data_IF_624531418990
#
_entry.id   IF_624531418990
#
_cell.length_a   1.000
_cell.length_b   1.000
_cell.length_c   1.000
_cell.angle_alpha   90.00
_cell.angle_beta   90.00
_cell.angle_gamma   90.00
#
_symmetry.space_group_name_H-M   'P 1'
#
loop_
_entity.id
_entity.type
_entity.pdbx_description
1 polymer ?
#
# COMPACT_ATOMS: atom_id res chain seq x y z
N UNK A 1 71.69 -6.90 57.31
CA UNK A 1 71.81 -7.47 55.71
C UNK A 1 70.83 -8.83 55.93
N UNK A 2 69.58 -8.48 55.50
CA UNK A 2 68.17 -9.73 55.49
C UNK A 2 67.59 -9.24 54.40
N UNK A 3 68.39 -10.10 53.09
CA UNK A 3 68.18 -10.06 51.86
C UNK A 3 67.63 -11.65 51.58
N UNK A 4 66.57 -11.69 50.76
CA UNK A 4 66.05 -12.72 49.35
C UNK A 4 65.13 -14.16 50.33
N UNK A 5 63.96 -14.09 49.87
CA UNK A 5 63.38 -14.67 49.36
C UNK A 5 62.41 -15.64 50.67
N UNK A 6 61.16 -15.42 50.43
CA UNK A 6 59.59 -15.92 50.32
C UNK A 6 58.89 -14.68 50.16
N UNK A 7 58.14 -14.09 49.55
CA UNK A 7 56.68 -13.80 49.64
C UNK A 7 56.43 -13.25 48.16
N UNK A 8 56.64 -13.69 47.19
CA UNK A 8 56.26 -13.38 45.85
C UNK A 8 55.44 -14.12 45.55
N UNK A 9 54.26 -14.45 45.97
CA UNK A 9 52.90 -14.24 45.25
C UNK A 9 51.94 -14.06 46.30
N UNK A 10 51.31 -12.79 46.43
CA UNK A 10 50.27 -11.86 46.48
C UNK A 10 50.28 -10.67 46.34
N UNK A 11 50.56 -10.42 44.56
CA UNK A 11 49.56 -9.26 44.26
C UNK A 11 48.77 -9.77 43.12
N UNK A 12 47.22 -9.93 43.92
CA UNK A 12 46.14 -10.54 43.05
C UNK A 12 45.85 -8.78 43.42
N UNK A 13 46.18 -8.18 42.31
CA UNK A 13 45.76 -7.07 42.24
C UNK A 13 43.88 -7.16 42.15
N UNK A 14 43.45 -6.83 43.34
CA UNK A 14 41.94 -6.33 43.28
C UNK A 14 41.15 -4.94 42.38
N UNK A 15 41.36 -5.20 41.14
CA UNK A 15 40.90 -4.09 40.16
C UNK A 15 39.68 -4.83 40.61
N UNK A 16 38.83 -4.37 41.33
CA UNK A 16 37.49 -4.17 41.31
C UNK A 16 37.14 -3.95 39.58
N UNK A 17 36.76 -4.54 38.88
CA UNK A 17 36.25 -3.73 37.87
C UNK A 17 34.44 -3.66 38.55
N UNK A 18 34.43 -2.54 39.01
CA UNK A 18 32.85 -1.89 38.86
C UNK A 18 33.12 -1.79 37.56
N UNK A 19 32.32 -3.10 36.64
CA UNK A 19 31.82 -2.42 35.52
C UNK A 19 30.49 -2.39 36.11
N UNK A 20 30.34 -0.40 36.63
CA UNK A 20 28.94 -0.07 36.17
C UNK A 20 28.19 -0.17 35.16
N UNK A 21 27.50 -1.43 35.64
CA UNK A 21 26.05 -2.02 35.25
C UNK A 21 25.20 -0.25 35.10
N UNK A 22 25.61 0.69 34.07
CA UNK A 22 25.04 1.93 34.35
C UNK A 22 23.22 1.05 34.42
N UNK A 23 22.64 0.98 35.54
CA UNK A 23 21.26 1.26 35.96
C UNK A 23 20.53 1.12 34.77
N UNK A 24 19.71 -0.05 34.03
CA UNK A 24 19.27 0.94 32.77
C UNK A 24 17.68 1.32 33.22
N UNK A 25 17.54 2.58 33.04
CA UNK A 25 16.41 3.15 33.32
C UNK A 25 15.32 2.27 33.05
N UNK A 26 14.61 2.34 34.52
CA UNK A 26 13.19 1.48 34.03
C UNK A 26 11.97 2.16 32.89
N UNK A 27 11.61 0.97 32.40
CA UNK A 27 10.95 1.25 31.09
C UNK A 27 9.75 2.15 31.81
N UNK A 28 9.05 3.11 30.43
CA UNK A 28 8.40 3.95 30.99
C UNK A 28 7.04 4.26 30.06
N UNK A 29 6.12 4.58 30.14
CA UNK A 29 5.51 5.40 29.11
C UNK A 29 5.69 7.06 28.82
N UNK A 30 5.96 7.43 27.59
CA UNK A 30 6.22 8.92 27.30
C UNK A 30 5.05 9.63 26.19
N UNK A 31 4.55 10.60 27.01
CA UNK A 31 3.54 11.30 26.16
C UNK A 31 3.82 12.64 25.75
N UNK A 32 3.89 12.67 24.69
CA UNK A 32 4.31 14.39 24.08
C UNK A 32 2.68 15.36 24.52
N UNK A 33 3.57 16.13 25.40
CA UNK A 33 2.69 17.21 26.04
C UNK A 33 1.90 18.76 25.52
N UNK A 34 3.27 18.83 24.76
CA UNK A 34 2.64 20.30 23.58
C UNK A 34 1.72 20.37 22.91
N UNK A 35 1.13 21.43 22.56
CA UNK A 35 0.01 21.21 20.81
C UNK A 35 0.89 21.43 19.68
N UNK A 36 2.08 21.57 20.08
CA UNK A 36 2.94 22.00 18.77
C UNK A 36 4.71 21.84 19.30
N UNK A 37 5.52 20.94 18.82
CA UNK A 37 6.65 20.74 19.54
C UNK A 37 7.72 19.66 18.42
N UNK A 38 8.93 19.78 18.69
CA UNK A 38 10.17 18.83 18.48
C UNK A 38 10.50 17.35 19.09
N UNK A 39 10.31 16.16 18.52
CA UNK A 39 11.08 14.78 19.25
C UNK A 39 11.92 15.18 19.57
N UNK A 40 12.79 15.71 19.30
CA UNK A 40 14.09 16.05 19.78
C UNK A 40 14.33 16.90 20.98
N UNK A 41 13.40 17.60 21.76
CA UNK A 41 13.30 18.36 23.17
C UNK A 41 12.32 17.84 23.98
N UNK A 42 13.47 16.99 25.45
CA UNK A 42 13.13 16.37 26.17
C UNK A 42 12.11 16.86 27.14
N UNK A 43 11.71 18.31 26.91
CA UNK A 43 10.95 19.01 27.83
C UNK A 43 9.26 19.09 26.81
N UNK A 44 9.78 18.81 25.66
CA UNK A 44 8.27 18.66 24.82
C UNK A 44 7.72 16.75 25.49
N UNK A 45 8.20 15.97 26.15
CA UNK A 45 8.38 14.52 26.49
C UNK A 45 7.84 14.70 27.93
N UNK A 46 6.55 13.64 28.58
CA UNK A 46 6.53 13.64 30.04
C UNK A 46 6.36 12.41 30.47
N UNK A 47 6.99 11.68 30.93
CA UNK A 47 6.78 10.32 31.35
C UNK A 47 5.46 10.08 32.12
N UNK A 48 5.03 8.89 32.52
CA UNK A 48 3.96 8.87 33.56
C UNK A 48 4.36 8.82 35.07
N UNK A 49 5.28 9.67 35.91
CA UNK A 49 5.73 9.85 37.03
C UNK A 49 5.74 11.39 36.44
N UNK A 50 5.65 12.27 35.59
CA UNK A 50 5.78 13.28 35.36
C UNK A 50 7.30 14.21 35.14
N UNK A 51 7.85 13.25 34.56
CA UNK A 51 9.64 13.42 34.38
C UNK A 51 9.80 14.22 32.73
N UNK A 52 10.50 14.79 32.65
CA UNK A 52 10.99 15.28 31.04
C UNK A 52 12.12 14.70 30.73
N UNK A 53 11.90 13.90 29.70
CA UNK A 53 12.86 12.82 28.85
C UNK A 53 12.51 12.35 27.75
N UNK A 54 13.47 12.34 26.49
CA UNK A 54 13.41 11.46 25.26
C UNK A 54 12.91 10.35 25.51
N UNK A 55 12.12 10.50 24.61
CA UNK A 55 11.51 8.54 24.59
C UNK A 55 12.93 7.55 23.98
N UNK A 56 12.64 6.41 24.36
CA UNK A 56 14.12 5.23 24.56
C UNK A 56 13.78 3.95 24.48
N UNK A 57 14.18 3.13 24.07
CA UNK A 57 13.82 1.79 23.76
C UNK A 57 12.93 0.32 24.16
N UNK A 58 13.33 0.86 25.70
CA UNK A 58 12.87 0.17 26.49
C UNK A 58 11.49 0.65 27.04
N UNK A 59 11.19 2.01 26.52
CA UNK A 59 9.77 2.40 27.23
C UNK A 59 8.94 2.09 26.11
N UNK A 60 7.65 1.71 27.39
CA UNK A 60 6.75 0.59 26.44
C UNK A 60 5.62 1.41 25.42
N UNK A 61 5.97 2.45 25.72
CA UNK A 61 4.38 2.98 24.62
C UNK A 61 5.27 4.61 24.44
N UNK A 62 4.92 5.05 23.39
CA UNK A 62 5.16 6.80 23.08
C UNK A 62 3.67 6.92 22.33
N UNK A 63 3.43 8.08 22.85
CA UNK A 63 1.82 8.87 22.13
C UNK A 63 1.96 10.51 21.83
N UNK A 64 2.08 10.05 20.58
CA UNK A 64 1.67 11.74 20.14
C UNK A 64 0.01 11.93 20.01
N UNK A 65 -0.53 12.96 20.51
CA UNK A 65 -1.45 13.30 20.56
C UNK A 65 -2.88 12.40 21.64
N UNK A 66 -2.69 12.96 23.15
CA UNK A 66 -3.66 12.27 24.00
C UNK A 66 -4.88 13.05 24.81
N UNK A 67 -6.29 13.31 23.85
CA UNK A 67 -6.94 13.70 24.77
C UNK A 67 -7.32 15.24 24.24
N UNK A 68 -6.09 15.56 23.22
CA UNK A 68 -6.16 16.93 22.66
C UNK A 68 -5.52 17.01 21.77
N UNK A 69 -5.02 18.47 20.68
CA UNK A 69 -4.78 18.21 19.16
C UNK A 69 -2.99 18.43 19.27
N UNK A 70 -1.95 17.22 18.80
CA UNK A 70 -0.63 17.36 19.45
C UNK A 70 -0.20 17.26 17.90
N UNK A 71 1.05 18.06 17.55
CA UNK A 71 1.72 18.15 16.25
C UNK A 71 3.53 17.96 16.81
N UNK A 72 3.98 17.34 16.16
CA UNK A 72 5.49 17.00 16.23
C UNK A 72 5.87 17.07 14.64
N UNK A 73 7.04 18.14 14.53
CA UNK A 73 7.61 18.84 13.55
C UNK A 73 9.12 17.60 13.56
N UNK A 74 9.95 17.82 12.57
CA UNK A 74 11.43 17.09 12.87
C UNK A 74 12.06 17.83 11.62
N UNK A 75 13.27 18.55 12.37
CA UNK A 75 14.18 19.75 11.16
C UNK A 75 15.08 18.25 9.96
N UNK A 76 15.43 18.27 9.20
CA UNK A 76 16.78 18.00 8.54
C UNK A 76 17.65 17.01 8.47
N UNK A 77 17.69 16.56 10.00
CA UNK A 77 19.23 15.93 10.17
C UNK A 77 18.72 15.52 11.68
N UNK A 78 18.05 14.05 12.13
CA UNK A 78 18.09 13.70 12.66
C UNK A 78 18.26 11.88 12.75
N UNK A 79 19.69 11.33 13.27
CA UNK A 79 20.10 10.00 13.17
C UNK A 79 19.46 9.25 14.25
N UNK A 80 18.40 8.87 14.25
CA UNK A 80 17.92 8.44 15.51
C UNK A 80 18.31 6.88 15.41
N UNK A 81 19.68 6.13 15.88
CA UNK A 81 19.96 5.14 15.49
C UNK A 81 19.36 4.45 16.86
N UNK A 82 18.90 3.79 16.48
CA UNK A 82 18.56 2.53 17.71
C UNK A 82 19.59 1.33 17.82
N UNK A 83 20.03 1.63 18.46
CA UNK A 83 21.30 1.00 18.90
C UNK A 83 21.06 1.53 20.48
N UNK A 84 19.91 0.74 21.30
CA UNK A 84 19.63 1.48 22.20
C UNK A 84 18.56 1.82 22.71
N UNK A 85 17.83 2.36 22.02
CA UNK A 85 16.52 3.81 22.37
C UNK A 85 15.78 3.61 21.51
N UNK A 86 14.49 3.42 21.14
CA UNK A 86 13.23 3.20 20.39
C UNK A 86 11.89 3.32 21.37
N UNK A 87 10.69 2.57 20.70
CA UNK A 87 9.36 2.10 21.09
C UNK A 87 9.31 0.66 21.74
N UNK A 88 8.32 0.46 22.60
CA UNK A 88 7.62 -0.75 22.00
C UNK A 88 6.44 -0.76 21.43
N UNK A 89 5.95 0.50 21.60
CA UNK A 89 4.74 0.76 20.76
C UNK A 89 4.78 2.22 20.62
N UNK A 90 4.42 2.95 19.71
CA UNK A 90 4.51 4.10 18.98
C UNK A 90 3.15 4.02 18.36
N UNK A 91 2.56 5.26 19.27
CA UNK A 91 0.66 5.74 18.32
C UNK A 91 0.60 6.89 18.43
N UNK A 92 0.21 7.34 17.07
CA UNK A 92 -0.24 8.68 16.33
C UNK A 92 -1.68 9.05 16.37
N UNK A 93 -1.97 10.04 17.87
CA UNK A 93 -3.87 9.89 17.91
C UNK A 93 -3.85 8.88 18.47
N UNK A 94 -4.03 9.13 19.86
CA UNK A 94 -4.63 8.24 20.90
C UNK A 94 -5.43 8.97 21.97
N UNK A 95 -7.03 8.45 21.45
CA UNK A 95 -7.87 8.95 22.19
C UNK A 95 -7.87 10.40 21.78
N UNK A 96 -7.67 10.93 20.51
CA UNK A 96 -7.24 12.39 20.24
C UNK A 96 -6.96 12.51 18.93
N UNK A 97 -6.49 13.76 18.64
CA UNK A 97 -5.91 13.94 17.17
C UNK A 97 -4.37 14.53 17.30
N UNK A 98 -3.61 13.25 16.67
CA UNK A 98 -2.27 13.74 16.21
C UNK A 98 -1.54 13.36 15.45
N UNK A 99 -0.48 14.43 15.41
CA UNK A 99 0.33 14.64 13.69
C UNK A 99 1.64 14.12 13.28
N UNK A 100 2.50 13.39 13.28
CA UNK A 100 3.73 13.19 12.95
C UNK A 100 4.56 13.55 11.44
N UNK A 101 5.11 14.22 11.50
CA UNK A 101 5.90 14.83 10.56
C UNK A 101 7.72 13.80 10.69
N UNK A 102 7.74 13.32 9.49
CA UNK A 102 9.52 12.55 9.44
C UNK A 102 9.64 13.21 8.39
N UNK A 103 10.83 13.40 8.35
CA UNK A 103 11.63 14.67 7.00
C UNK A 103 13.38 13.31 6.67
N UNK A 104 13.78 13.69 7.07
CA UNK A 104 15.15 12.30 7.68
C UNK A 104 15.07 11.24 8.85
N UNK A 105 16.14 10.85 8.71
CA UNK A 105 16.25 10.32 10.38
C UNK A 105 16.35 8.76 10.06
N UNK A 106 16.09 7.79 11.23
CA UNK A 106 15.75 6.47 11.38
C UNK A 106 14.83 6.39 12.59
N UNK A 107 14.00 5.91 12.48
CA UNK A 107 12.81 5.43 13.37
C UNK A 107 12.56 4.14 13.74
N UNK A 108 13.16 3.18 14.62
CA UNK A 108 13.40 2.06 14.64
C UNK A 108 11.60 1.26 15.91
N UNK A 109 10.94 0.59 15.73
CA UNK A 109 9.62 0.08 16.16
C UNK A 109 9.63 -1.08 16.72
N UNK A 110 9.53 -2.08 17.75
CA UNK A 110 9.77 -3.33 18.18
C UNK A 110 8.50 -3.83 18.11
N UNK A 111 7.31 -3.36 18.34
CA UNK A 111 6.13 -4.42 18.39
C UNK A 111 5.46 -3.14 17.58
N UNK A 112 4.28 -2.74 17.95
CA UNK A 112 3.04 -1.70 17.05
C UNK A 112 3.64 -0.71 16.90
N UNK A 113 3.07 -0.21 15.22
CA UNK A 113 3.26 1.16 14.88
C UNK A 113 1.59 1.62 14.58
N UNK A 114 1.50 2.13 15.56
CA UNK A 114 -0.69 2.63 15.18
C UNK A 114 -0.61 4.55 15.09
N UNK A 115 -1.46 4.11 13.86
CA UNK A 115 -1.77 5.77 13.63
C UNK A 115 -3.66 5.82 13.47
N UNK A 116 -4.04 6.62 14.26
CA UNK A 116 -5.38 6.36 15.00
C UNK A 116 -5.97 5.64 15.59
N UNK A 117 -5.87 5.40 16.73
CA UNK A 117 -5.90 4.22 17.89
C UNK A 117 -6.87 4.71 19.23
N UNK A 118 -8.57 4.41 19.05
CA UNK A 118 -8.80 4.70 20.17
C UNK A 118 -8.28 3.58 21.04
N UNK A 119 -8.56 3.83 22.45
CA UNK A 119 -8.67 2.99 23.24
C UNK A 119 -10.06 3.16 23.92
N UNK A 120 -10.75 2.15 24.29
CA UNK A 120 -12.34 1.64 24.94
C UNK A 120 -12.43 3.58 26.01
N UNK A 121 -13.76 3.65 24.98
CA UNK A 121 -14.46 4.80 26.40
C UNK A 121 -14.46 6.37 26.29
N UNK A 122 -13.11 6.30 25.01
CA UNK A 122 -12.63 7.49 25.18
C UNK A 122 -12.68 8.34 23.72
N UNK A 123 -13.79 7.99 23.33
CA UNK A 123 -14.10 8.80 21.47
C UNK A 123 -13.07 8.09 20.33
N UNK A 124 -13.73 8.31 19.51
CA UNK A 124 -12.35 8.15 17.97
C UNK A 124 -11.40 9.08 18.05
N UNK A 125 -10.51 8.55 17.26
CA UNK A 125 -8.81 8.71 17.61
C UNK A 125 -8.99 9.38 16.00
N UNK A 126 -8.20 10.18 16.12
CA UNK A 126 -7.07 10.59 14.28
C UNK A 126 -5.63 10.65 14.47
N UNK A 127 -5.25 9.56 13.63
CA UNK A 127 -4.03 10.04 13.73
C UNK A 127 -3.36 10.43 11.97
N UNK A 128 -2.17 11.37 11.75
CA UNK A 128 -1.59 11.68 10.90
C UNK A 128 -0.71 11.46 10.95
N UNK A 129 0.18 10.89 9.69
CA UNK A 129 1.47 11.13 9.71
C UNK A 129 2.15 11.43 8.02
N UNK A 130 3.16 12.46 8.27
CA UNK A 130 3.59 12.82 6.36
C UNK A 130 5.52 12.24 6.95
N UNK A 131 5.45 11.75 5.81
CA UNK A 131 7.17 11.15 5.48
C UNK A 131 7.46 11.71 4.23
N UNK A 132 8.38 12.50 4.38
CA UNK A 132 8.92 13.14 3.12
C UNK A 132 10.93 12.63 3.22
N UNK A 133 11.08 12.32 3.74
CA UNK A 133 12.06 11.16 3.82
C UNK A 133 12.88 10.26 5.05
N UNK A 134 13.79 10.18 5.42
CA UNK A 134 13.89 9.08 6.44
C UNK A 134 13.66 7.33 6.31
N UNK A 135 14.58 7.12 7.46
CA UNK A 135 13.69 5.21 7.36
C UNK A 135 13.18 4.96 8.65
N UNK A 136 11.93 4.57 8.22
CA UNK A 136 10.93 3.64 9.46
C UNK A 136 11.28 1.91 9.19
N UNK A 137 11.68 1.73 10.73
CA UNK A 137 11.65 0.15 10.66
C UNK A 137 10.67 -0.64 11.74
N UNK A 138 10.09 -1.09 11.31
CA UNK A 138 9.37 -2.04 12.84
C UNK A 138 10.09 -3.24 12.51
N UNK A 139 10.46 -3.46 13.82
CA UNK A 139 11.02 -5.20 14.53
C UNK A 139 10.22 -6.36 13.99
N UNK A 140 10.54 -7.54 13.84
CA UNK A 140 9.69 -8.64 13.77
C UNK A 140 9.95 -9.31 15.54
N UNK A 141 9.23 -8.95 16.46
CA UNK A 141 9.32 -9.68 17.66
C UNK A 141 7.98 -9.94 18.04
N UNK A 142 7.34 -11.08 17.60
CA UNK A 142 5.87 -11.34 17.95
C UNK A 142 4.71 -11.74 16.77
N UNK A 143 4.05 -13.00 17.07
CA UNK A 143 3.03 -13.32 16.47
C UNK A 143 1.38 -12.55 16.22
N UNK A 144 1.50 -11.05 16.78
CA UNK A 144 0.74 -10.82 16.70
C UNK A 144 0.76 -9.03 16.39
N UNK A 145 2.13 -8.99 15.99
CA UNK A 145 2.11 -7.41 15.84
C UNK A 145 2.00 -6.66 14.59
N UNK A 146 1.60 -5.43 14.38
CA UNK A 146 1.02 -4.62 13.39
C UNK A 146 1.70 -3.19 13.24
N UNK A 147 1.72 -2.69 11.93
CA UNK A 147 1.34 -1.08 11.30
C UNK A 147 -0.04 -1.42 11.49
N UNK A 148 -0.86 -0.63 11.94
CA UNK A 148 -1.48 -0.13 11.71
C UNK A 148 -2.50 1.16 11.42
N UNK A 149 -3.51 1.57 10.65
CA UNK A 149 -3.89 3.05 10.31
C UNK A 149 -5.57 2.06 10.73
N UNK A 150 -5.93 3.42 11.24
CA UNK A 150 -7.43 3.05 11.73
C UNK A 150 -7.54 2.12 12.42
N UNK A 151 -7.13 1.90 14.11
CA UNK A 151 -7.37 1.14 15.00
C UNK A 151 -8.86 0.95 15.65
N UNK A 152 -9.99 0.64 15.42
CA UNK A 152 -11.11 0.72 16.13
C UNK A 152 -12.19 1.52 14.90
N UNK A 153 -13.85 1.15 15.73
CA UNK A 153 -14.76 1.71 15.13
C UNK A 153 -14.82 3.64 15.56
N UNK A 154 -14.61 4.18 14.18
CA UNK A 154 -14.62 5.29 14.19
C UNK A 154 -13.03 5.75 14.31
N UNK A 155 -12.40 5.14 14.43
CA UNK A 155 -10.63 5.85 14.43
C UNK A 155 -10.13 5.97 13.09
N UNK A 156 -9.30 6.97 12.56
CA UNK A 156 -9.08 7.56 11.70
C UNK A 156 -7.23 7.09 11.14
N UNK A 157 -7.04 6.52 10.62
CA UNK A 157 -5.56 6.57 10.52
C UNK A 157 -4.92 7.27 9.03
N UNK A 158 -4.69 7.93 9.07
CA UNK A 158 -3.75 8.54 7.27
C UNK A 158 -2.36 8.55 7.53
N UNK A 159 -1.21 8.00 6.49
CA UNK A 159 -0.26 7.72 6.34
C UNK A 159 0.09 8.46 5.14
N UNK A 160 1.06 9.38 5.04
CA UNK A 160 1.42 10.33 3.80
C UNK A 160 2.87 9.93 3.58
N UNK A 161 3.43 9.09 2.32
CA UNK A 161 4.62 9.46 2.02
C UNK A 161 4.69 9.59 0.65
N UNK A 162 5.48 10.56 0.66
CA UNK A 162 6.29 11.15 -0.40
C UNK A 162 8.03 10.72 -0.98
N UNK A 163 8.62 10.40 0.63
CA UNK A 163 10.33 10.27 0.34
C UNK A 163 10.36 9.37 1.14
N UNK A 164 11.66 8.58 1.89
CA UNK A 164 12.19 8.13 2.49
C UNK A 164 12.27 6.34 2.28
N UNK A 165 11.92 5.53 3.26
CA UNK A 165 11.68 4.56 3.41
C UNK A 165 10.70 4.01 4.88
N UNK A 166 10.22 2.40 4.74
CA UNK A 166 9.25 2.12 5.45
C UNK A 166 9.49 0.46 5.43
N UNK A 167 10.31 -0.24 6.34
CA UNK A 167 10.48 -1.43 6.47
C UNK A 167 9.31 -1.83 7.61
N UNK A 168 8.13 -2.75 7.21
CA UNK A 168 6.96 -3.54 8.06
C UNK A 168 7.55 -4.80 8.41
N UNK A 169 7.87 -5.26 9.55
CA UNK A 169 8.76 -6.88 9.58
C UNK A 169 7.43 -7.66 10.53
N UNK A 170 6.51 -6.83 11.35
CA UNK A 170 5.53 -7.05 12.26
C UNK A 170 4.70 -8.13 11.79
N UNK A 171 4.58 -9.85 12.35
CA UNK A 171 4.10 -10.87 11.72
C UNK A 171 2.18 -10.37 10.90
N UNK A 172 1.77 -9.80 11.31
CA UNK A 172 0.64 -9.12 10.84
C UNK A 172 0.21 -8.79 9.01
N UNK A 173 1.73 -7.69 9.45
CA UNK A 173 2.59 -6.87 8.47
C UNK A 173 2.02 -5.87 8.36
N UNK A 174 1.46 -5.12 7.69
CA UNK A 174 1.09 -3.56 7.03
C UNK A 174 -0.70 -3.76 7.17
N UNK A 175 -1.80 -3.15 7.64
CA UNK A 175 -2.88 -3.42 8.04
C UNK A 175 -3.66 -1.61 7.49
N UNK A 176 -4.09 -1.49 6.84
CA UNK A 176 -4.79 -0.38 6.21
C UNK A 176 -6.44 -0.38 6.31
N UNK A 177 -6.86 0.05 7.70
CA UNK A 177 -8.33 0.44 8.15
C UNK A 177 -8.54 -0.89 9.01
N UNK A 178 -8.19 -1.03 10.34
CA UNK A 178 -8.24 -2.51 11.18
C UNK A 178 -9.41 -1.91 12.14
N UNK A 179 -10.28 -2.43 11.76
CA UNK A 179 -11.71 -1.91 12.13
C UNK A 179 -12.19 -0.78 12.17
N UNK A 180 -11.56 0.72 11.55
CA UNK A 180 -11.82 1.81 11.36
C UNK A 180 -11.73 2.38 9.93
N UNK A 181 -11.11 3.52 9.77
CA UNK A 181 -10.81 4.16 8.70
C UNK A 181 -9.41 4.32 8.16
N UNK A 182 -8.64 3.34 7.74
CA UNK A 182 -6.93 3.48 7.39
C UNK A 182 -6.82 4.10 5.92
N UNK A 183 -6.05 5.29 5.75
CA UNK A 183 -5.63 5.77 4.60
C UNK A 183 -3.90 5.56 4.10
N UNK A 184 -3.58 5.08 2.97
CA UNK A 184 -2.32 4.86 2.80
C UNK A 184 -1.66 5.55 1.70
N UNK A 185 -1.21 6.66 1.50
CA UNK A 185 -0.94 7.82 0.28
C UNK A 185 0.53 7.46 0.10
N UNK A 186 0.86 6.70 -0.92
CA UNK A 186 2.29 6.65 -1.33
C UNK A 186 2.53 7.28 -2.89
N UNK A 187 3.66 8.37 -3.03
CA UNK A 187 4.20 9.01 -3.71
C UNK A 187 5.44 9.47 -3.94
N UNK A 188 6.03 10.25 -4.52
CA UNK A 188 7.14 10.33 -5.56
C UNK A 188 8.43 9.30 -5.31
N UNK A 189 9.07 9.14 -4.13
CA UNK A 189 10.30 7.85 -4.16
C UNK A 189 10.27 7.64 -3.09
N UNK A 190 8.76 7.40 -2.31
CA UNK A 190 8.81 6.52 -0.88
C UNK A 190 9.14 5.34 -1.38
N UNK A 191 9.81 4.72 -0.77
CA UNK A 191 10.06 3.19 -0.73
C UNK A 191 9.61 2.07 0.93
N UNK A 192 8.01 1.34 0.39
CA UNK A 192 7.64 0.65 1.76
C UNK A 192 7.79 -0.88 0.96
N UNK A 193 8.54 -1.58 2.51
CA UNK A 193 8.89 -3.39 2.18
C UNK A 193 7.60 -3.74 3.21
N UNK A 194 6.91 -4.47 2.90
CA UNK A 194 6.28 -4.92 3.88
C UNK A 194 6.71 -6.46 3.59
N UNK A 195 7.53 -6.98 5.06
CA UNK A 195 7.98 -8.51 5.01
C UNK A 195 6.61 -9.51 4.77
N UNK A 196 5.39 -9.19 5.36
CA UNK A 196 4.20 -10.05 5.44
C UNK A 196 3.17 -9.30 4.57
N UNK A 197 1.84 -9.53 4.80
CA UNK A 197 1.10 -9.35 4.19
C UNK A 197 0.56 -7.84 4.27
N UNK A 198 -0.08 -7.18 3.29
CA UNK A 198 -0.07 -6.02 2.97
C UNK A 198 -2.40 -6.21 3.12
N UNK A 199 -2.71 -5.59 4.35
CA UNK A 199 -4.33 -6.16 4.23
C UNK A 199 -4.75 -4.76 3.94
N UNK A 200 -5.83 -4.15 3.48
CA UNK A 200 -6.49 -3.03 2.64
C UNK A 200 -8.20 -3.39 3.04
N UNK A 201 -8.20 -2.67 4.01
CA UNK A 201 -10.14 -3.17 4.93
C UNK A 201 -9.97 -4.71 5.34
N UNK A 202 -9.94 -4.97 6.40
CA UNK A 202 -10.27 -5.80 7.39
C UNK A 202 -9.02 -6.96 7.17
N UNK A 203 -8.57 -7.89 8.06
CA UNK A 203 -7.77 -8.91 8.41
C UNK A 203 -8.56 -10.27 9.03
N UNK A 204 -7.33 -11.78 8.74
CA UNK A 204 -8.15 -12.55 9.73
C UNK A 204 -7.51 -13.02 11.00
N UNK A 205 -6.83 -11.96 10.89
CA UNK A 205 -5.34 -11.93 12.44
C UNK A 205 -6.46 -11.66 13.70
N UNK A 206 -6.92 -12.29 14.22
CA UNK A 206 -7.77 -11.45 15.48
C UNK A 206 -7.51 -11.28 16.58
N UNK A 207 -7.42 -9.70 16.48
CA UNK A 207 -6.77 -8.98 16.99
C UNK A 207 -8.27 -8.85 17.61
N UNK A 208 -8.95 -8.85 18.88
CA UNK A 208 -9.93 -8.89 19.38
C UNK A 208 -10.37 -7.41 20.29
N UNK A 209 -8.65 -6.98 20.36
CA UNK A 209 -8.74 -5.37 21.39
C UNK A 209 -8.43 -4.59 20.64
N UNK A 210 -9.60 -3.90 19.83
CA UNK A 210 -9.46 -2.84 19.28
C UNK A 210 -11.49 -2.67 19.38
N UNK A 211 -12.04 -1.99 20.17
CA UNK A 211 -13.14 -2.00 20.01
C UNK A 211 -13.46 -1.55 18.33
N UNK A 212 -14.41 -2.55 18.00
CA UNK A 212 -14.73 -2.69 16.78
C UNK A 212 -15.13 -3.76 16.34
N UNK A 213 -16.09 -4.04 14.95
CA UNK A 213 -16.45 -5.38 14.15
C UNK A 213 -15.13 -5.25 12.85
N UNK A 214 -15.13 -6.60 12.19
CA UNK A 214 -14.47 -6.20 11.02
C UNK A 214 -15.65 -5.69 9.96
N UNK A 215 -16.39 -5.65 10.20
CA UNK A 215 -17.95 -4.67 9.47
C UNK A 215 -17.45 -3.79 9.58
N UNK A 216 -16.95 -2.73 10.37
CA UNK A 216 -16.33 -1.08 10.06
C UNK A 216 -15.06 -1.00 9.35
N UNK A 217 -14.15 -1.85 9.13
CA UNK A 217 -13.18 -1.51 8.23
C UNK A 217 -13.18 -1.48 6.85
N UNK A 218 -13.12 -0.06 6.51
CA UNK A 218 -12.57 0.72 5.93
C UNK A 218 -11.15 1.15 5.32
N UNK A 219 -10.80 0.66 4.17
CA UNK A 219 -8.90 0.46 3.70
C UNK A 219 -8.76 1.24 2.42
N UNK A 220 -7.85 2.27 2.20
CA UNK A 220 -7.86 2.94 1.02
C UNK A 220 -6.03 3.27 0.76
N UNK A 221 -5.81 2.38 -0.09
CA UNK A 221 -3.82 2.32 -0.55
C UNK A 221 -3.94 3.08 -1.91
N UNK A 222 -3.27 4.79 -1.94
CA UNK A 222 -3.24 5.36 -3.12
C UNK A 222 -1.62 5.37 -3.47
N UNK A 223 -1.56 5.07 -4.55
CA UNK A 223 -0.24 4.89 -5.40
C UNK A 223 0.20 5.84 -6.35
N UNK A 224 0.72 6.44 -6.35
CA UNK A 224 1.15 7.39 -7.43
C UNK A 224 2.31 8.05 -7.87
N UNK A 225 2.90 6.88 -6.88
CA UNK A 225 4.36 6.56 -7.57
C UNK A 225 5.78 5.95 -6.21
N UNK A 226 6.02 6.21 -6.05
CA UNK A 226 7.19 5.55 -4.54
C UNK A 226 7.29 4.17 -5.23
N UNK A 227 7.80 2.68 -4.76
CA UNK A 227 7.93 1.47 -4.45
C UNK A 227 7.27 0.75 -3.55
N UNK A 228 5.88 -0.31 -3.73
CA UNK A 228 5.63 -1.19 -2.81
C UNK A 228 6.34 -2.49 -2.79
N UNK A 229 6.88 -3.07 -2.20
CA UNK A 229 6.75 -4.42 -2.26
C UNK A 229 6.32 -5.14 -0.78
N UNK A 230 5.50 -5.98 -1.45
CA UNK A 230 4.45 -7.22 -0.36
C UNK A 230 5.31 -8.54 -0.27
N UNK A 231 6.42 -9.09 0.65
CA UNK A 231 6.35 -10.41 1.22
C UNK A 231 5.61 -11.82 0.31
N UNK A 232 4.69 -11.37 1.56
CA UNK A 232 3.43 -12.26 1.38
C UNK A 232 2.02 -12.16 0.21
N UNK A 233 0.95 -12.22 0.47
CA UNK A 233 -0.10 -11.85 -0.03
C UNK A 233 -0.36 -10.35 0.42
N UNK A 234 -0.83 -10.09 -1.08
CA UNK A 234 -2.11 -8.79 -0.76
C UNK A 234 -3.59 -8.87 -0.70
N UNK A 235 -4.03 -8.80 0.25
CA UNK A 235 -5.46 -8.65 0.51
C UNK A 235 -6.21 -7.04 0.49
N UNK A 236 -7.43 -6.94 -0.39
CA UNK A 236 -7.77 -6.01 -0.48
C UNK A 236 -9.51 -6.10 -0.68
N UNK A 237 -10.30 -6.01 0.59
CA UNK A 237 -11.37 -6.54 1.31
C UNK A 237 -11.21 -7.43 1.56
N UNK A 238 -10.59 -8.16 3.02
CA UNK A 238 -10.54 -9.56 2.81
C UNK A 238 -11.78 -9.08 4.51
N UNK A 239 -13.17 -10.00 4.15
CA UNK A 239 -14.07 -9.75 5.00
C UNK A 239 -14.36 -8.72 5.80
N UNK A 240 -13.90 -7.48 5.34
CA UNK A 240 -14.75 -6.00 5.62
C UNK A 240 -15.57 -5.38 4.77
N UNK A 241 -17.00 -5.15 5.15
CA UNK A 241 -17.92 -5.15 4.60
C UNK A 241 -18.24 -3.75 4.15
N UNK A 242 -16.98 -2.77 4.50
CA UNK A 242 -17.20 -2.02 4.03
C UNK A 242 -16.64 -1.13 2.75
N UNK A 243 -15.30 -2.07 2.79
CA UNK A 243 -14.34 -2.26 1.55
C UNK A 243 -13.30 -1.74 1.80
N UNK A 244 -12.57 -2.44 0.62
CA UNK A 244 -10.70 -2.30 1.02
C UNK A 244 -10.52 -1.86 -0.69
N UNK A 245 -9.92 -0.26 -0.82
CA UNK A 245 -9.85 -0.15 -2.58
C UNK A 245 -7.84 0.43 -2.39
N UNK A 246 -7.30 -0.58 -3.30
CA UNK A 246 -6.46 -0.20 -3.96
C UNK A 246 -6.16 1.00 -5.00
N UNK A 247 -5.43 2.12 -5.20
CA UNK A 247 -5.70 2.46 -6.20
C UNK A 247 -4.33 2.91 -6.81
N UNK A 248 -3.88 2.85 -7.95
CA UNK A 248 -2.16 2.51 -8.61
C UNK A 248 -2.86 3.78 -9.77
N UNK A 249 -1.66 4.89 -9.87
CA UNK A 249 -1.51 5.23 -11.11
C UNK A 249 -0.26 5.91 -11.65
N UNK A 250 0.61 5.34 -10.60
CA UNK A 250 2.31 5.33 -11.01
C UNK A 250 2.89 4.18 -9.80
N UNK A 251 4.11 4.60 -10.35
CA UNK A 251 5.22 3.66 -9.30
C UNK A 251 5.29 2.25 -9.62
N UNK A 252 6.20 1.34 -8.99
CA UNK A 252 5.63 -0.02 -8.73
C UNK A 252 5.39 -0.91 -7.86
N UNK A 253 4.90 -2.00 -7.87
CA UNK A 253 4.04 -2.09 -6.98
C UNK A 253 4.76 -3.93 -7.02
N UNK A 254 5.23 -4.81 -5.97
CA UNK A 254 5.58 -5.70 -6.22
C UNK A 254 4.98 -6.90 -4.95
N UNK A 255 4.05 -8.21 -5.66
CA UNK A 255 3.50 -8.67 -4.39
C UNK A 255 4.36 -10.17 -5.03
N UNK A 256 4.86 -10.91 -3.32
CA UNK A 256 5.54 -11.83 -4.02
C UNK A 256 5.07 -12.88 -4.05
N UNK A 257 3.89 -13.09 -3.10
CA UNK A 257 2.63 -14.05 -3.12
C UNK A 257 1.13 -13.78 -3.54
N UNK A 258 0.25 -14.50 -3.56
CA UNK A 258 -0.81 -14.40 -3.44
C UNK A 258 -1.45 -12.80 -3.73
N UNK A 259 -2.70 -12.44 -4.19
CA UNK A 259 -3.22 -11.63 -4.14
C UNK A 259 -4.51 -11.91 -4.40
N UNK A 260 -5.79 -11.65 -3.71
CA UNK A 260 -6.90 -11.41 -3.27
C UNK A 260 -8.01 -9.95 -3.08
N UNK A 261 -9.02 -10.33 -3.78
CA UNK A 261 -9.58 -8.90 -3.87
C UNK A 261 -11.13 -9.26 -3.42
N UNK A 262 -11.51 -8.93 -2.94
CA UNK A 262 -13.28 -8.78 -2.51
C UNK A 262 -13.18 -10.37 -2.13
N UNK A 263 -12.56 -11.36 -1.35
CA UNK A 263 -12.77 -12.44 -0.97
C UNK A 263 -13.83 -12.71 0.28
N UNK A 264 -13.82 -13.86 0.84
CA UNK A 264 -14.62 -14.38 2.00
C UNK A 264 -15.64 -13.29 1.75
N UNK A 265 -16.14 -12.67 2.72
CA UNK A 265 -17.20 -11.56 3.31
C UNK A 265 -17.04 -10.72 2.77
N UNK A 266 -15.82 -10.24 2.52
CA UNK A 266 -15.31 -8.27 2.52
C UNK A 266 -15.43 -7.94 0.51
N UNK A 267 -16.00 -6.83 0.80
CA UNK A 267 -16.01 -5.94 -0.63
C UNK A 267 -14.39 -5.41 -1.05
N UNK A 268 -13.91 -5.76 -2.60
CA UNK A 268 -12.76 -4.71 -2.50
C UNK A 268 -12.34 -4.74 -3.77
N UNK A 269 -11.84 -3.31 -4.30
CA UNK A 269 -11.35 -2.57 -5.45
C UNK A 269 -9.83 -2.97 -5.54
N UNK A 270 -9.21 -3.70 -7.04
CA UNK A 270 -8.19 -3.13 -7.27
C UNK A 270 -8.14 -2.27 -8.13
N UNK A 271 -7.99 -0.87 -8.42
CA UNK A 271 -7.67 -0.27 -9.63
C UNK A 271 -6.71 0.36 -10.16
N UNK A 272 -6.50 0.57 -11.37
CA UNK A 272 -5.38 0.88 -12.50
C UNK A 272 -5.76 1.60 -13.33
N UNK A 273 -4.85 3.19 -12.90
CA UNK A 273 -4.86 4.42 -13.18
C UNK A 273 -3.72 4.67 -14.33
N UNK A 274 -4.45 5.35 -15.67
CA UNK A 274 -3.07 5.53 -16.81
C UNK A 274 -2.25 4.60 -16.60
N UNK A 275 -0.69 5.13 -17.65
CA UNK A 275 0.15 3.86 -17.97
C UNK A 275 0.88 4.04 -17.50
N UNK A 276 1.30 4.53 -16.54
CA UNK A 276 2.71 4.79 -15.49
C UNK A 276 2.95 3.94 -14.44
N UNK A 277 1.92 2.93 -14.26
CA UNK A 277 2.39 1.71 -12.89
C UNK A 277 3.30 1.24 -13.46
N UNK A 278 4.03 0.27 -13.11
CA UNK A 278 4.42 -0.88 -12.90
C UNK A 278 3.87 -1.91 -11.80
N UNK A 279 3.46 -2.91 -12.46
CA UNK A 279 2.48 -3.81 -11.21
C UNK A 279 3.00 -5.15 -11.53
N UNK A 280 3.39 -5.89 -10.57
CA UNK A 280 3.72 -7.42 -10.65
C UNK A 280 2.93 -7.84 -9.36
N UNK A 281 2.64 -9.01 -10.01
CA UNK A 281 1.69 -9.97 -9.36
C UNK A 281 2.37 -11.36 -9.33
N UNK A 282 3.14 -11.81 -8.19
CA UNK A 282 4.29 -12.87 -8.64
C UNK A 282 4.14 -14.52 -8.57
N UNK A 283 3.04 -14.49 -8.00
CA UNK A 283 1.75 -15.99 -7.86
C UNK A 283 0.26 -15.84 -8.57
N UNK A 284 -0.54 -16.46 -7.36
CA UNK A 284 -1.52 -16.43 -7.93
C UNK A 284 -2.58 -15.25 -7.77
N UNK A 285 -3.47 -14.84 -8.36
CA UNK A 285 -4.35 -14.22 -8.08
C UNK A 285 -5.79 -14.04 -7.82
N UNK A 286 -7.00 -14.05 -7.05
CA UNK A 286 -8.11 -14.25 -6.99
C UNK A 286 -9.05 -12.84 -6.55
N UNK A 287 -9.93 -13.33 -7.69
CA UNK A 287 -11.44 -11.84 -7.60
C UNK A 287 -12.27 -12.24 -7.15
N UNK A 288 -12.17 -12.56 -5.68
CA UNK A 288 -13.75 -13.25 -5.09
C UNK A 288 -15.39 -12.23 -5.60
N UNK A 289 -16.21 -13.33 -5.48
CA UNK A 289 -17.71 -12.76 -5.11
C UNK A 289 -18.18 -11.15 -5.28
N UNK A 290 -17.62 -10.42 -4.74
CA UNK A 290 -17.58 -9.05 -4.29
C UNK A 290 -16.33 -8.13 -4.06
N UNK A 291 -15.41 -8.86 -5.77
CA UNK A 291 -14.16 -8.28 -5.50
C UNK A 291 -14.33 -7.60 -7.04
N UNK A 292 -13.76 -6.07 -7.19
CA UNK A 292 -13.79 -5.60 -8.42
C UNK A 292 -12.13 -5.53 -9.00
N UNK A 293 -12.10 -5.17 -10.22
CA UNK A 293 -10.67 -5.27 -10.84
C UNK A 293 -10.92 -3.82 -11.84
N UNK A 294 -10.83 -2.68 -11.59
CA UNK A 294 -10.80 -1.45 -12.15
C UNK A 294 -9.91 -1.24 -13.19
N UNK A 295 -10.09 -0.02 -14.17
CA UNK A 295 -9.04 0.53 -15.27
C UNK A 295 -9.47 1.77 -15.75
N UNK A 296 -9.04 2.74 -15.37
CA UNK A 296 -9.20 4.03 -15.89
C UNK A 296 -8.16 4.17 -16.75
N UNK A 297 -8.61 4.32 -18.10
CA UNK A 297 -7.56 4.73 -19.09
C UNK A 297 -7.49 6.52 -19.36
N UNK A 298 -6.04 6.86 -19.03
CA UNK A 298 -5.48 8.06 -19.71
C UNK A 298 -5.74 7.99 -21.48
N UNK A 299 -5.86 9.35 -22.02
CA UNK A 299 -5.60 9.24 -23.43
C UNK A 299 -4.41 8.43 -24.68
N UNK A 300 -3.69 8.02 -23.35
CA UNK A 300 -2.57 6.43 -24.20
C UNK A 300 -3.24 5.23 -23.58
N UNK A 301 -4.12 4.90 -22.89
CA UNK A 301 -4.30 3.75 -22.64
C UNK A 301 -4.30 3.37 -20.83
N UNK A 302 -3.85 2.22 -20.60
CA UNK A 302 -3.99 2.13 -19.04
C UNK A 302 -2.74 1.12 -19.33
N UNK A 303 -2.01 0.98 -17.63
CA UNK A 303 -0.41 0.27 -17.15
C UNK A 303 -0.98 -1.28 -17.50
N UNK A 304 -0.56 -2.40 -17.87
CA UNK A 304 -1.35 -3.62 -17.59
C UNK A 304 -0.94 -4.25 -16.16
N UNK A 305 -1.69 -5.39 -16.05
CA UNK A 305 -0.93 -6.27 -14.62
C UNK A 305 0.31 -7.25 -14.94
N UNK A 306 1.40 -7.30 -14.58
CA UNK A 306 2.14 -8.89 -14.95
C UNK A 306 1.89 -9.56 -13.55
N UNK A 307 1.64 -11.04 -14.20
CA UNK A 307 1.33 -12.05 -13.53
C UNK A 307 2.34 -13.21 -14.05
N UNK A 308 3.39 -12.72 -13.33
CA UNK A 308 4.97 -13.48 -13.68
C UNK A 308 4.35 -14.44 -12.92
N UNK A 309 4.31 -15.72 -13.09
CA UNK A 309 4.41 -17.01 -12.54
C UNK A 309 4.70 -18.17 -13.11
N UNK A 310 5.23 -19.28 -12.59
CA UNK A 310 5.20 -20.65 -13.13
C UNK A 310 4.49 -21.68 -12.77
N UNK A 311 3.16 -20.95 -12.27
CA UNK A 311 2.45 -22.74 -11.40
C UNK A 311 1.43 -22.57 -11.12
N UNK A 312 0.00 -20.77 -11.64
CA UNK A 312 -0.68 -20.64 -10.60
C UNK A 312 -0.93 -19.58 -11.58
N UNK A 313 -2.58 -18.95 -11.23
CA UNK A 313 -3.70 -19.02 -12.01
C UNK A 313 -4.07 -17.34 -11.35
N UNK A 314 -4.90 -16.41 -12.63
CA UNK A 314 -5.77 -15.79 -12.09
C UNK A 314 -7.32 -16.59 -12.04
N UNK A 315 -7.85 -16.56 -11.03
CA UNK A 315 -8.98 -16.86 -10.55
C UNK A 315 -9.94 -16.14 -10.21
N UNK A 316 -10.89 -16.14 -10.97
CA UNK A 316 -12.37 -14.95 -11.22
C UNK A 316 -13.65 -15.62 -10.57
N UNK A 317 -14.22 -14.97 -9.62
CA UNK A 317 -15.64 -15.56 -9.08
C UNK A 317 -16.37 -15.18 -10.19
N UNK A 318 -17.53 -16.04 -10.42
CA UNK A 318 -18.73 -15.75 -11.37
C UNK A 318 -19.60 -14.19 -10.90
N UNK A 319 -19.21 -14.28 -9.72
CA UNK A 319 -20.05 -12.67 -9.19
C UNK A 319 -19.29 -11.15 -9.07
N UNK A 320 -17.42 -11.72 -9.28
CA UNK A 320 -16.65 -10.23 -9.45
C UNK A 320 -17.05 -9.44 -10.83
N UNK A 321 -16.79 -8.41 -10.57
CA UNK A 321 -16.99 -7.37 -11.46
C UNK A 321 -15.52 -6.62 -12.12
N UNK A 322 -15.40 -6.32 -13.23
CA UNK A 322 -14.63 -5.93 -13.99
C UNK A 322 -15.36 -4.30 -14.38
N UNK A 323 -14.76 -3.32 -14.11
CA UNK A 323 -15.10 -2.07 -14.37
C UNK A 323 -14.15 -1.21 -15.04
N UNK A 324 -14.22 -0.16 -16.26
CA UNK A 324 -14.00 0.61 -17.07
C UNK A 324 -14.11 1.96 -16.86
N UNK A 325 -13.17 2.99 -16.88
CA UNK A 325 -13.43 4.21 -17.53
C UNK A 325 -12.41 4.73 -18.48
N UNK A 326 -12.78 5.00 -19.88
CA UNK A 326 -12.40 5.03 -20.93
C UNK A 326 -12.85 6.16 -21.32
N UNK A 327 -13.35 7.24 -20.39
CA UNK A 327 -14.03 8.43 -20.54
C UNK A 327 -12.78 9.20 -21.86
N UNK A 328 -11.65 9.16 -21.50
CA UNK A 328 -10.37 10.23 -21.76
C UNK A 328 -9.84 9.77 -23.15
N UNK A 329 -10.03 8.84 -23.22
CA UNK A 329 -10.06 8.20 -24.83
C UNK A 329 -11.05 8.64 -25.95
N UNK A 330 -10.51 8.38 -26.89
CA UNK A 330 -11.60 9.16 -28.14
C UNK A 330 -11.70 8.41 -29.14
N UNK A 331 -10.79 7.22 -29.70
CA UNK A 331 -10.84 6.08 -30.38
C UNK A 331 -9.91 4.84 -29.96
N UNK A 332 -10.84 3.59 -30.34
CA UNK A 332 -10.00 2.36 -30.11
C UNK A 332 -8.96 2.33 -31.27
N UNK A 333 -8.18 2.79 -30.90
CA UNK A 333 -7.03 2.73 -32.18
C UNK A 333 -5.90 1.50 -31.96
N UNK A 334 -5.56 0.98 -30.75
CA UNK A 334 -4.80 -0.26 -30.37
C UNK A 334 -5.49 -1.00 -29.44
N UNK A 335 -5.30 -2.42 -29.45
CA UNK A 335 -5.00 -3.00 -28.48
C UNK A 335 -4.97 -2.74 -26.80
N UNK A 336 -5.51 -3.10 -25.43
CA UNK A 336 -4.37 -2.81 -24.40
C UNK A 336 -4.67 -3.90 -23.42
N UNK A 337 -3.61 -4.09 -23.27
CA UNK A 337 -3.27 -5.56 -22.59
C UNK A 337 -3.68 -4.95 -20.96
N UNK A 338 -4.39 -5.90 -20.56
CA UNK A 338 -4.79 -5.83 -19.22
C UNK A 338 -4.40 -6.36 -18.06
N UNK A 339 -4.02 -7.95 -18.34
CA UNK A 339 -3.51 -8.84 -17.78
C UNK A 339 -2.68 -9.76 -18.53
N UNK A 340 -1.11 -9.39 -18.19
CA UNK A 340 0.06 -10.25 -18.91
C UNK A 340 0.01 -11.15 -18.22
N UNK A 341 -0.31 -12.38 -18.62
CA UNK A 341 -0.02 -13.96 -17.92
C UNK A 341 0.77 -14.23 -18.42
N UNK A 342 2.09 -14.28 -18.08
CA UNK A 342 3.18 -14.96 -17.81
C UNK A 342 3.44 -16.27 -17.68
N UNK A 343 2.29 -17.05 -16.91
CA UNK A 343 2.06 -18.44 -16.76
C UNK A 343 1.63 -19.08 -17.91
N UNK A 344 1.43 -20.41 -17.65
CA UNK A 344 1.07 -21.54 -18.61
C UNK A 344 -0.59 -21.94 -18.28
N UNK A 345 -0.73 -21.59 -17.76
CA UNK A 345 -2.23 -21.81 -16.87
C UNK A 345 -3.34 -20.77 -17.30
N UNK A 346 -4.34 -20.66 -18.54
CA UNK A 346 -5.87 -20.02 -18.68
C UNK A 346 -6.29 -19.38 -17.36
N UNK A 347 -7.00 -18.23 -17.69
CA UNK A 347 -7.31 -17.45 -16.28
C UNK A 347 -8.89 -18.52 -16.22
N UNK A 348 -8.93 -18.33 -15.10
CA UNK A 348 -9.98 -19.02 -14.36
C UNK A 348 -11.45 -18.72 -14.36
N UNK A 349 -12.28 -18.47 -15.00
CA UNK A 349 -13.52 -18.22 -14.39
C UNK A 349 -13.88 -16.39 -15.61
N UNK A 350 -14.91 -16.22 -15.68
CA UNK A 350 -15.52 -14.75 -16.27
C UNK A 350 -16.25 -13.83 -15.41
N UNK A 351 -16.06 -12.34 -15.75
CA UNK A 351 -16.42 -11.54 -14.79
C UNK A 351 -18.61 -11.89 -14.71
N UNK A 352 -18.66 -11.47 -13.83
CA UNK A 352 -20.09 -11.40 -14.02
C UNK A 352 -20.66 -10.15 -14.94
N UNK A 353 -20.00 -9.65 -15.26
CA UNK A 353 -20.10 -8.34 -16.24
C UNK A 353 -20.21 -8.06 -18.15
N UNK A 354 -19.06 -8.86 -18.27
CA UNK A 354 -18.19 -9.33 -19.20
C UNK A 354 -17.98 -10.85 -19.60
N UNK A 355 -18.38 -10.84 -20.58
CA UNK A 355 -17.83 -12.67 -21.29
C UNK A 355 -16.80 -12.44 -22.41
N UNK A 356 -16.36 -13.02 -22.77
CA UNK A 356 -15.06 -13.40 -24.27
C UNK A 356 -16.08 -12.83 -25.23
N UNK A 357 -15.65 -11.89 -26.13
CA UNK A 357 -15.85 -10.74 -26.87
C UNK A 357 -16.91 -9.49 -26.76
N UNK A 358 -17.42 -9.57 -25.37
CA UNK A 358 -18.51 -8.64 -24.85
C UNK A 358 -17.95 -7.39 -25.36
N UNK A 359 -18.44 -6.13 -25.84
CA UNK A 359 -18.44 -4.70 -26.48
C UNK A 359 -18.30 -4.13 -25.00
N UNK A 360 -16.78 -3.63 -24.52
CA UNK A 360 -16.85 -3.01 -23.22
C UNK A 360 -17.19 -1.01 -23.53
N UNK A 361 -16.85 -0.59 -24.72
CA UNK A 361 -16.90 0.93 -24.78
C UNK A 361 -17.01 1.07 -26.17
N UNK A 362 -17.80 2.16 -26.73
CA UNK A 362 -18.17 2.39 -28.34
C UNK A 362 -17.68 4.07 -28.13
N UNK A 363 -16.91 4.41 -29.05
CA UNK A 363 -16.50 5.84 -29.07
C UNK A 363 -17.62 6.58 -30.14
N UNK A 364 -16.90 7.84 -30.25
CA UNK A 364 -18.18 9.00 -30.74
C UNK A 364 -17.62 8.80 -32.46
N UNK A 365 -16.89 8.16 -32.58
CA UNK A 365 -16.13 7.92 -34.32
C UNK A 365 -16.84 6.53 -34.94
N UNK A 366 -17.34 5.21 -33.46
CA UNK A 366 -18.20 4.59 -33.97
C UNK A 366 -17.26 3.11 -33.54
N UNK A 367 -15.56 3.47 -33.21
CA UNK A 367 -14.86 2.48 -33.00
C UNK A 367 -15.00 1.76 -31.87
N UNK A 368 -14.33 0.30 -31.25
CA UNK A 368 -15.53 0.18 -30.01
C UNK A 368 -13.59 -1.10 -29.52
N UNK A 369 -14.18 -1.54 -27.95
CA UNK A 369 -13.21 -2.53 -27.56
C UNK A 369 -14.04 -3.53 -27.19
N UNK A 370 -13.69 -4.64 -27.38
CA UNK A 370 -14.28 -5.53 -26.67
C UNK A 370 -13.03 -6.44 -26.10
N UNK A 371 -13.93 -7.33 -25.00
CA UNK A 371 -13.14 -8.06 -24.10
C UNK A 371 -12.41 -9.80 -24.58
N UNK A 372 -11.43 -9.98 -23.97
CA UNK A 372 -10.77 -10.75 -24.59
C UNK A 372 -10.13 -11.83 -23.00
N UNK A 373 -10.54 -12.90 -22.66
CA UNK A 373 -9.71 -13.47 -21.94
C UNK A 373 -8.71 -14.82 -22.31
N UNK A 374 -8.41 -14.73 -23.51
CA UNK A 374 -7.94 -15.63 -24.32
C UNK A 374 -6.77 -14.48 -25.37
N UNK A 375 -6.53 -13.60 -24.91
CA UNK A 375 -5.49 -12.65 -25.63
C UNK A 375 -4.02 -13.79 -25.95
N UNK A 376 -3.48 -13.17 -27.24
CA UNK A 376 -1.85 -14.00 -27.42
C UNK A 376 -1.17 -12.47 -27.52
N UNK A 377 -0.36 -11.98 -26.38
CA UNK A 377 0.19 -11.04 -26.73
C UNK A 377 1.33 -10.99 -27.58
N UNK A 378 1.77 -12.42 -27.89
CA UNK A 378 3.11 -12.34 -28.25
C UNK A 378 3.94 -13.45 -27.89
N UNK A 379 5.65 -13.07 -27.26
CA UNK A 379 6.35 -14.35 -27.17
C UNK A 379 6.84 -14.90 -25.48
N UNK A 380 5.31 -15.10 -24.76
CA UNK A 380 5.08 -16.13 -24.21
C UNK A 380 4.88 -17.37 -24.59
N UNK A 381 5.09 -18.05 -23.07
CA UNK A 381 5.18 -19.37 -22.91
C UNK A 381 3.89 -20.63 -23.72
N UNK A 382 2.69 -19.61 -23.53
CA UNK A 382 1.87 -20.46 -23.83
C UNK A 382 1.21 -19.19 -24.62
N UNK A 383 0.20 -19.35 -25.59
CA UNK A 383 -0.49 -19.21 -26.85
C UNK A 383 -1.93 -18.75 -25.85
N UNK A 384 -2.35 -17.50 -25.54
CA UNK A 384 -3.81 -17.16 -25.79
C UNK A 384 -4.36 -17.32 -24.13
N UNK A 385 -3.82 -16.92 -23.32
CA UNK A 385 -4.11 -16.77 -21.87
C UNK A 385 -3.73 -15.45 -21.25
N UNK A 386 -4.05 -14.10 -22.03
CA UNK A 386 -4.04 -12.99 -21.63
C UNK A 386 -5.45 -12.29 -21.48
N UNK A 387 -5.45 -11.67 -20.53
CA UNK A 387 -6.64 -10.22 -20.83
C UNK A 387 -6.61 -9.12 -21.46
N UNK A 388 -7.07 -9.27 -22.52
CA UNK A 388 -7.48 -7.60 -23.20
C UNK A 388 -8.53 -6.48 -24.03
N UNK A 389 -8.22 -5.72 -23.77
CA UNK A 389 -9.33 -5.12 -24.36
C UNK A 389 -8.76 -4.98 -26.22
N UNK A 390 -9.68 -5.51 -26.91
CA UNK A 390 -9.46 -5.76 -28.37
C UNK A 390 -9.73 -4.64 -29.43
N UNK A 391 -9.39 -3.69 -30.16
CA UNK A 391 -9.71 -2.78 -30.67
C UNK A 391 -10.61 -3.10 -32.13
N UNK A 392 -11.30 -2.68 -32.20
CA UNK A 392 -12.29 -2.77 -33.18
C UNK A 392 -12.33 -1.41 -34.36
N UNK A 393 -11.33 -0.92 -34.70
CA UNK A 393 -11.59 0.82 -35.78
C UNK A 393 -12.61 0.21 -36.40
N UNK A 394 -13.73 1.40 -36.60
CA UNK A 394 -14.58 1.36 -37.84
C UNK A 394 -13.14 1.46 -39.23
N UNK A 395 -13.37 0.46 -40.25
CA UNK A 395 -12.55 0.71 -41.30
C UNK A 395 -12.86 2.49 -41.86
N UNK A 396 -12.08 3.03 -41.64
CA UNK A 396 -12.18 3.68 -42.70
C UNK A 396 -12.61 4.11 -44.13
N UNK A 397 -14.09 4.83 -44.70
CA UNK A 397 -14.51 4.47 -46.15
C UNK A 397 -12.95 4.58 -46.98
N UNK A 398 -12.43 3.70 -47.82
CA UNK A 398 -11.63 3.93 -48.28
C UNK A 398 -10.84 5.10 -48.97
N UNK A 399 -9.92 5.74 -48.55
CA UNK A 399 -9.54 6.64 -49.40
C UNK A 399 -9.32 6.43 -50.83
N UNK A 400 -9.18 5.62 -51.47
CA UNK A 400 -9.79 5.08 -52.78
C UNK A 400 -10.98 4.99 -53.20
N UNK A 401 -12.25 4.96 -52.25
CA UNK A 401 -13.72 5.28 -52.65
C UNK A 401 -14.13 6.62 -53.02
N UNK A 402 -13.63 6.96 -51.54
CA UNK A 402 -13.33 8.67 -51.59
C UNK A 402 -13.02 9.37 -52.94
N UNK A 403 -11.77 9.01 -53.02
CA UNK A 403 -11.52 9.42 -54.28
C UNK A 403 -11.98 9.18 -55.70
N UNK A 404 -12.18 7.85 -56.14
CA UNK A 404 -13.30 7.50 -57.08
C UNK A 404 -14.55 7.82 -57.07
N UNK A 405 -15.24 8.02 -55.77
CA UNK A 405 -16.52 8.20 -56.25
C UNK A 405 -16.36 10.03 -56.16
N UNK A 406 -15.62 11.00 -55.78
CA UNK A 406 -15.20 12.07 -56.18
C UNK A 406 -14.59 11.80 -57.54
N UNK A 407 -13.53 11.59 -58.27
CA UNK A 407 -13.75 11.52 -59.71
C UNK A 407 -14.50 11.30 -60.29
N UNK A 408 -15.63 10.41 -60.31
CA UNK A 408 -16.65 10.25 -60.95
C UNK A 408 -18.05 11.38 -60.99
N UNK A 409 -17.95 11.94 -59.49
CA UNK A 409 -18.77 13.24 -59.36
C UNK A 409 -18.22 14.46 -60.52
N UNK A 410 -16.94 14.16 -60.55
CA UNK A 410 -15.94 14.89 -61.53
C UNK A 410 -16.28 14.92 -62.32
N UNK A 411 -15.92 13.83 -62.98
CA UNK A 411 -16.70 13.49 -64.71
C UNK A 411 -17.54 13.57 -64.95
N UNK A 412 -18.57 13.14 -64.23
CA UNK A 412 -20.02 13.90 -64.71
C UNK A 412 -20.52 15.13 -64.45
N UNK A 413 -19.59 15.77 -64.14
CA UNK A 413 -20.31 17.33 -63.69
C UNK A 413 -19.48 18.07 -65.12
N UNK A 414 -18.20 17.50 -65.38
CA UNK A 414 -17.39 18.12 -66.68
C UNK A 414 -18.32 17.16 -68.00
N UNK A 415 -18.51 16.49 -67.62
CA UNK A 415 -19.59 15.42 -68.90
C UNK A 415 -20.90 16.56 -69.18
N UNK A 416 -21.64 17.08 -68.06
CA UNK A 416 -22.74 18.05 -68.41
C UNK A 416 -22.51 19.33 -68.64
N UNK A 417 -21.54 19.97 -68.26
CA UNK A 417 -20.84 20.96 -69.20
C UNK A 417 -20.39 21.33 -70.57
N UNK A 418 -20.44 20.22 -71.07
CA UNK A 418 -20.24 19.87 -72.78
C UNK A 418 -21.40 20.07 -73.31
N UNK A 419 -22.53 19.86 -73.10
CA UNK A 419 -24.04 19.91 -73.48
C UNK A 419 -24.44 20.92 -73.31
#
# INVERSE_FOLDING_TARGET
>A
MSARKLFTAMLVLGIVFSMGVAAQAAAVNNFFTPSTGDWSVAANWTDVNGVHALPTYNDYYVVIGSGETDYVYQPASCDFSLTGGGAAVLTVGHSGTGTLNITDGTLAIKYDYRVGRQQADWGNATGTVYQSGGAITQDDTGSTRAFALGWGAGDTGIYNMSGGTVAVKGALGLVVGIHGYGEYNLSGTGAVTVNRSLWVAGNDYGYSTGSGSTADSEGYVNQSGGTMTVKDHLYVGYKGTKGGEYNISGGTLSIDDNVYIGTSTGIGKFEVEDITAMISWNSSATIGANGTLSYVASAGGVSDIALDYAAGTLTVNAAAQLAFDLSAMSTAASDILLIDNYGDDAISGVFANYGEGDTVHTFGDGSYYTLSYVYDAGTDMSAGNDMALVANPIPEPSTLALLTAGLVGLLAYAWRKRK
#
